data_IF_945101913906
#
_entry.id   IF_945101913906
#
_cell.length_a   1.000
_cell.length_b   1.000
_cell.length_c   1.000
_cell.angle_alpha   90.00
_cell.angle_beta   90.00
_cell.angle_gamma   90.00
#
_symmetry.space_group_name_H-M   'P 1'
#
loop_
_entity.id
_entity.type
_entity.pdbx_description
1 polymer ?
#
# COMPACT_ATOMS: atom_id res chain seq x y z
N UNK A 1 5.95 40.54 -6.00
CA UNK A 1 4.60 40.26 -5.87
C UNK A 1 3.77 40.60 -7.58
N UNK A 2 3.38 39.44 -7.31
CA UNK A 2 2.96 39.14 -8.96
C UNK A 2 1.75 38.10 -9.02
N UNK A 3 1.22 38.18 -9.91
CA UNK A 3 0.34 36.86 -10.83
C UNK A 3 1.06 35.80 -11.24
N UNK A 4 1.65 34.80 -10.95
CA UNK A 4 1.92 33.60 -11.22
C UNK A 4 0.69 32.56 -12.13
N UNK A 5 1.36 32.13 -13.39
CA UNK A 5 0.60 31.02 -14.09
C UNK A 5 1.32 30.47 -15.45
N UNK A 6 1.05 29.37 -15.70
CA UNK A 6 1.49 28.39 -16.26
C UNK A 6 2.14 28.97 -17.50
N UNK A 7 3.68 29.07 -17.75
CA UNK A 7 4.15 29.43 -19.04
C UNK A 7 3.78 29.43 -20.34
N UNK A 8 3.39 30.40 -21.10
CA UNK A 8 3.15 30.53 -22.60
C UNK A 8 3.52 28.82 -23.34
N UNK A 9 4.75 28.68 -22.91
CA UNK A 9 5.31 26.85 -23.92
C UNK A 9 4.78 26.10 -23.10
N UNK A 10 4.66 25.86 -22.02
CA UNK A 10 3.90 24.76 -21.61
C UNK A 10 2.45 24.74 -21.67
N UNK A 11 1.93 26.16 -21.17
CA UNK A 11 -0.06 26.25 -21.95
C UNK A 11 0.21 25.23 -23.13
N UNK A 12 1.16 25.93 -23.98
CA UNK A 12 0.83 25.10 -25.77
C UNK A 12 1.15 23.75 -25.75
N UNK A 13 1.89 23.21 -25.26
CA UNK A 13 2.76 21.94 -25.08
C UNK A 13 1.58 20.99 -24.43
N UNK A 14 1.36 21.39 -23.44
CA UNK A 14 0.14 20.53 -23.21
C UNK A 14 -1.29 20.51 -23.44
N UNK A 15 -1.67 21.74 -24.10
CA UNK A 15 -2.46 21.62 -24.75
C UNK A 15 -2.31 20.56 -26.11
N UNK A 16 -1.49 20.93 -26.87
CA UNK A 16 -1.20 19.74 -27.96
C UNK A 16 -1.02 18.74 -27.81
N UNK A 17 -0.81 18.13 -26.81
CA UNK A 17 -0.80 16.76 -25.99
C UNK A 17 -2.09 16.62 -25.82
N UNK A 18 -3.44 16.92 -25.03
CA UNK A 18 -4.29 16.93 -24.89
C UNK A 18 -4.82 16.45 -25.97
N UNK A 19 -5.25 17.46 -26.85
CA UNK A 19 -5.90 17.31 -28.18
C UNK A 19 -5.27 15.96 -29.05
N UNK A 20 -4.39 15.83 -28.74
CA UNK A 20 -3.72 14.15 -29.68
C UNK A 20 -4.37 13.27 -28.99
N UNK A 21 -4.43 13.42 -27.62
CA UNK A 21 -5.18 12.39 -26.43
C UNK A 21 -6.32 12.26 -27.15
N UNK A 22 -7.04 13.27 -27.41
CA UNK A 22 -8.68 13.77 -27.50
C UNK A 22 -8.77 12.85 -28.77
N UNK A 23 -7.81 12.75 -29.78
CA UNK A 23 -8.31 11.90 -31.13
C UNK A 23 -7.72 10.42 -30.79
N UNK A 24 -7.05 9.99 -29.93
CA UNK A 24 -6.90 8.78 -29.74
C UNK A 24 -8.06 8.42 -28.98
N UNK A 25 -8.71 8.86 -28.10
CA UNK A 25 -9.95 8.52 -27.88
C UNK A 25 -10.90 8.39 -28.33
N UNK A 26 -11.21 9.48 -29.30
CA UNK A 26 -12.36 9.56 -30.21
C UNK A 26 -11.94 8.67 -31.57
N UNK A 27 -11.15 8.02 -31.73
CA UNK A 27 -10.37 6.74 -32.48
C UNK A 27 -10.57 5.38 -31.58
N UNK A 28 -10.37 5.34 -30.36
CA UNK A 28 -11.06 4.40 -30.00
C UNK A 28 -12.49 3.99 -29.59
N UNK A 29 -13.62 5.13 -29.53
CA UNK A 29 -14.56 4.64 -29.86
C UNK A 29 -15.36 4.73 -31.09
N UNK A 30 -14.63 4.74 -32.24
CA UNK A 30 -15.05 4.32 -33.44
C UNK A 30 -14.58 3.11 -34.12
N UNK A 31 -13.25 2.29 -33.50
CA UNK A 31 -12.22 1.31 -33.05
C UNK A 31 -13.59 0.06 -33.53
N UNK A 32 -14.42 -0.26 -32.82
CA UNK A 32 -15.31 -1.32 -32.62
C UNK A 32 -16.14 -1.53 -33.83
N UNK A 33 -16.65 -0.42 -34.69
CA UNK A 33 -17.05 -0.55 -36.05
C UNK A 33 -16.07 -0.68 -37.35
N UNK A 34 -14.72 -0.42 -36.71
CA UNK A 34 -14.08 -1.33 -38.25
C UNK A 34 -13.66 -2.46 -38.01
N UNK A 35 -13.54 -3.16 -36.83
CA UNK A 35 -12.82 -4.80 -36.61
C UNK A 35 -14.49 -5.81 -36.31
N UNK A 36 -14.61 -6.18 -37.25
CA UNK A 36 -15.61 -7.23 -37.03
C UNK A 36 -15.46 -8.58 -36.31
N UNK A 37 -14.30 -9.01 -35.36
CA UNK A 37 -13.93 -9.57 -34.21
C UNK A 37 -13.85 -8.78 -32.86
N UNK A 38 -14.80 -7.45 -32.76
CA UNK A 38 -14.92 -7.00 -31.58
C UNK A 38 -16.20 -7.86 -30.86
N UNK A 39 -16.00 -7.67 -29.58
CA UNK A 39 -17.19 -7.96 -28.80
C UNK A 39 -17.97 -7.11 -28.66
N UNK A 40 -19.28 -7.49 -28.59
CA UNK A 40 -20.63 -6.37 -28.25
C UNK A 40 -20.44 -5.83 -26.58
N UNK A 41 -19.67 -6.30 -25.97
CA UNK A 41 -19.60 -5.99 -24.46
C UNK A 41 -18.25 -5.21 -24.51
N UNK A 42 -17.09 -5.13 -25.31
CA UNK A 42 -16.38 -4.34 -25.62
C UNK A 42 -16.95 -2.95 -25.93
N UNK A 43 -17.79 -2.80 -26.52
CA UNK A 43 -18.48 -1.57 -27.05
C UNK A 43 -18.53 -0.45 -25.85
N UNK A 44 -19.53 -1.16 -24.85
CA UNK A 44 -20.38 -0.86 -23.93
C UNK A 44 -19.41 -0.49 -22.34
N UNK A 45 -18.06 -1.23 -22.74
CA UNK A 45 -16.70 -0.83 -21.82
C UNK A 45 -15.90 0.53 -22.47
N UNK A 46 -15.41 0.70 -23.65
CA UNK A 46 -14.55 1.40 -23.91
C UNK A 46 -15.45 2.81 -24.52
N UNK A 47 -16.33 3.00 -25.00
CA UNK A 47 -17.34 4.13 -25.67
C UNK A 47 -17.42 5.00 -24.05
N UNK A 48 -18.17 4.57 -22.91
CA UNK A 48 -18.14 5.48 -21.95
C UNK A 48 -16.70 5.98 -20.75
N UNK A 49 -15.88 5.26 -21.06
CA UNK A 49 -14.28 5.69 -20.95
C UNK A 49 -13.75 6.35 -21.59
N UNK A 50 -13.88 6.10 -22.89
CA UNK A 50 -13.22 7.13 -23.64
C UNK A 50 -13.91 8.65 -23.55
N UNK A 51 -14.96 8.32 -23.46
CA UNK A 51 -15.93 9.71 -23.47
C UNK A 51 -15.51 10.66 -21.69
N UNK A 52 -15.25 9.49 -20.71
CA UNK A 52 -14.82 9.63 -19.77
C UNK A 52 -13.69 11.00 -19.75
N UNK A 53 -12.63 10.17 -20.50
CA UNK A 53 -11.17 10.37 -20.48
C UNK A 53 -11.30 11.83 -21.35
N UNK A 54 -11.83 12.03 -22.70
CA UNK A 54 -12.23 13.09 -23.24
C UNK A 54 -12.58 14.71 -22.43
N UNK A 55 -13.11 13.92 -21.37
CA UNK A 55 -13.94 14.86 -20.38
C UNK A 55 -12.90 15.73 -19.99
N UNK A 56 -11.95 14.86 -19.42
CA UNK A 56 -10.99 15.13 -18.73
C UNK A 56 -9.96 15.90 -19.05
N UNK A 57 -9.57 15.53 -20.14
CA UNK A 57 -8.85 16.42 -21.06
C UNK A 57 -9.52 17.34 -21.29
N UNK A 58 -10.55 17.99 -21.36
CA UNK A 58 -11.19 19.25 -21.44
C UNK A 58 -11.12 19.54 -20.36
N UNK A 59 -10.84 19.15 -19.10
CA UNK A 59 -11.41 20.04 -17.77
C UNK A 59 -9.45 20.26 -17.62
N UNK A 60 -8.66 19.26 -17.76
CA UNK A 60 -7.35 19.79 -18.01
C UNK A 60 -6.80 20.62 -18.71
N UNK A 61 -7.60 20.94 -19.67
CA UNK A 61 -7.65 22.21 -21.02
C UNK A 61 -7.45 23.52 -20.10
N UNK A 62 -8.85 23.74 -19.63
CA UNK A 62 -9.44 24.46 -18.66
C UNK A 62 -8.44 25.15 -17.53
N UNK A 63 -8.00 23.51 -17.03
CA UNK A 63 -7.15 24.24 -15.83
C UNK A 63 -5.95 25.06 -16.23
N UNK A 64 -5.22 24.21 -17.00
CA UNK A 64 -4.17 25.51 -17.22
C UNK A 64 -4.10 26.84 -17.92
N UNK A 65 -5.05 27.54 -18.06
CA UNK A 65 -5.47 28.55 -18.48
C UNK A 65 -6.31 29.36 -17.09
N UNK A 66 -6.98 28.89 -16.79
CA UNK A 66 -7.71 29.64 -14.93
C UNK A 66 -6.72 29.29 -14.07
N UNK A 67 -5.61 27.93 -14.20
CA UNK A 67 -4.58 28.03 -13.05
C UNK A 67 -4.20 29.06 -12.91
N UNK A 68 -3.36 30.05 -11.47
CA UNK A 68 -3.04 30.77 -11.13
C UNK A 68 -2.66 31.27 -9.51
N UNK A 69 -1.44 31.28 -9.87
CA UNK A 69 -1.15 31.87 -7.75
C UNK A 69 -0.76 33.43 -8.05
N UNK A 70 -1.52 34.24 -6.65
CA UNK A 70 -1.09 35.37 -6.71
C UNK A 70 -0.87 35.51 -5.40
N UNK A 71 0.26 36.39 -5.35
CA UNK A 71 1.08 37.01 -3.82
C UNK A 71 1.17 38.40 -3.77
N UNK A 72 0.40 38.84 -2.82
CA UNK A 72 -0.22 39.98 -2.59
C UNK A 72 0.49 40.80 -0.82
N UNK A 73 0.88 41.90 -0.58
CA UNK A 73 0.44 42.17 0.63
C UNK A 73 0.38 41.49 1.56
N UNK A 74 -0.99 41.41 2.00
CA UNK A 74 -2.14 40.59 2.57
C UNK A 74 -2.32 39.06 2.58
N UNK A 75 -2.39 38.53 1.23
CA UNK A 75 -2.67 37.13 1.05
C UNK A 75 -1.74 36.60 0.14
N UNK A 76 -1.86 35.12 0.22
CA UNK A 76 -1.46 34.42 -1.02
C UNK A 76 -2.69 33.46 -1.55
N UNK A 77 -3.18 33.64 -2.78
CA UNK A 77 -4.05 33.11 -3.09
C UNK A 77 -4.01 31.67 -4.48
N UNK A 78 -4.37 30.49 -4.48
CA UNK A 78 -4.16 29.65 -5.38
C UNK A 78 -5.28 29.26 -6.18
N UNK A 79 -5.60 29.69 -7.41
CA UNK A 79 -7.11 29.14 -7.95
C UNK A 79 -6.59 28.35 -9.11
N UNK A 80 -7.22 27.06 -9.36
CA UNK A 80 -7.51 26.50 -10.26
C UNK A 80 -8.81 26.16 -10.68
N UNK A 81 -9.40 24.61 -11.58
CA UNK A 81 -10.53 24.57 -11.79
C UNK A 81 -11.73 24.40 -10.86
N UNK A 82 -10.69 23.49 -9.73
CA UNK A 82 -11.45 22.49 -8.68
C UNK A 82 -11.59 23.77 -7.48
N UNK A 83 -10.60 24.60 -7.29
CA UNK A 83 -10.50 25.15 -6.14
C UNK A 83 -9.90 26.21 -6.00
N UNK A 84 -10.35 26.95 -5.32
CA UNK A 84 -9.73 28.10 -4.70
C UNK A 84 -9.60 28.21 -3.28
N UNK A 85 -8.22 28.67 -2.79
CA UNK A 85 -7.89 28.81 -1.93
C UNK A 85 -6.85 30.03 -1.72
N UNK A 86 -7.28 30.58 -0.77
CA UNK A 86 -6.52 32.14 0.07
C UNK A 86 -6.29 32.08 1.59
N UNK A 87 -4.71 32.59 1.42
CA UNK A 87 -4.58 32.37 3.52
C UNK A 87 -3.91 33.57 3.27
N UNK A 88 -4.24 34.65 4.14
CA UNK A 88 -3.72 35.90 4.72
C UNK A 88 -2.01 35.27 4.98
N UNK A 89 -1.70 36.81 4.96
CA UNK A 89 0.00 36.47 5.56
C UNK A 89 0.37 35.84 6.62
N UNK A 90 -0.90 36.62 7.52
CA UNK A 90 -0.76 36.88 9.22
C UNK A 90 -0.97 34.77 9.71
N UNK A 91 -1.40 34.40 8.60
CA UNK A 91 -2.52 32.92 9.01
C UNK A 91 -1.49 32.02 8.23
N UNK A 92 0.00 32.14 8.10
CA UNK A 92 1.09 31.16 7.16
C UNK A 92 1.59 30.91 8.39
N UNK A 93 1.57 29.36 8.38
CA UNK A 93 2.67 28.95 10.03
C UNK A 93 4.16 28.55 9.12
N UNK A 94 3.87 29.17 8.09
CA UNK A 94 5.58 28.42 7.30
C UNK A 94 4.89 27.59 5.69
N UNK A 95 6.06 27.45 5.16
CA UNK A 95 6.21 26.64 3.95
C UNK A 95 7.00 25.41 3.66
N UNK A 96 6.71 24.23 3.01
CA UNK A 96 7.62 23.32 2.54
C UNK A 96 7.87 23.14 1.45
N UNK A 97 8.87 22.65 1.11
CA UNK A 97 9.46 22.21 -0.52
C UNK A 97 9.18 21.08 -0.70
N UNK A 98 8.77 20.42 -1.75
CA UNK A 98 8.39 19.15 -2.16
C UNK A 98 8.75 18.60 -3.00
N UNK A 99 9.52 17.84 -3.82
CA UNK A 99 10.53 17.52 -5.24
C UNK A 99 9.74 18.91 -6.30
N UNK A 100 8.17 18.75 -7.13
CA UNK A 100 7.59 19.64 -7.95
C UNK A 100 6.74 20.12 -7.48
N UNK A 101 6.55 20.68 -5.88
CA UNK A 101 5.60 21.21 -5.21
C UNK A 101 5.69 21.94 -4.15
N UNK A 102 5.27 23.47 -3.99
CA UNK A 102 5.50 24.23 -2.71
C UNK A 102 4.18 23.80 -2.01
N UNK A 103 4.30 23.72 -0.28
CA UNK A 103 3.01 23.54 0.20
C UNK A 103 3.23 24.67 1.52
N UNK A 104 1.97 25.57 1.50
CA UNK A 104 1.82 26.52 2.22
C UNK A 104 0.70 25.99 3.35
N UNK A 105 1.51 26.15 4.71
CA UNK A 105 0.80 25.59 5.49
C UNK A 105 0.13 26.74 6.55
N UNK A 106 -1.17 26.68 6.76
CA UNK A 106 -1.84 27.64 7.76
C UNK A 106 -1.69 27.45 9.25
N UNK A 107 -1.10 28.07 9.93
CA UNK A 107 -1.69 28.22 11.51
C UNK A 107 -2.69 26.96 12.25
N UNK A 108 -3.86 27.79 11.05
CA UNK A 108 -4.96 27.09 11.93
C UNK A 108 -5.51 25.60 11.30
N UNK A 109 -5.70 24.58 11.86
CA UNK A 109 -6.14 23.30 11.50
C UNK A 109 -7.04 23.44 10.63
N UNK A 110 -8.65 24.61 10.87
CA UNK A 110 -9.62 23.91 9.84
C UNK A 110 -9.20 25.06 8.38
N UNK A 111 -8.11 25.89 8.32
CA UNK A 111 -7.68 25.91 6.80
C UNK A 111 -6.86 25.01 6.23
N UNK A 112 -7.50 25.06 4.83
CA UNK A 112 -6.74 23.72 3.94
C UNK A 112 -5.45 24.67 3.23
N UNK A 113 -3.98 23.95 3.27
CA UNK A 113 -2.85 24.44 3.05
C UNK A 113 -3.27 24.33 1.37
N UNK A 114 -1.80 25.56 0.85
CA UNK A 114 -2.14 25.99 -0.63
C UNK A 114 -0.97 24.63 -1.02
N UNK A 115 -1.37 24.46 -2.33
CA UNK A 115 -0.38 23.63 -3.32
C UNK A 115 -0.51 24.38 -4.20
N UNK A 116 1.37 24.54 -4.71
CA UNK A 116 1.66 25.72 -5.75
C UNK A 116 2.60 24.50 -6.88
N UNK A 117 2.28 24.19 -7.75
CA UNK A 117 3.30 23.25 -8.52
C UNK A 117 4.35 24.22 -9.09
N UNK A 118 5.58 23.85 -9.22
CA UNK A 118 6.79 24.08 -10.13
C UNK A 118 6.74 24.21 -11.12
N UNK A 119 5.92 23.90 -11.79
CA UNK A 119 5.58 24.09 -13.68
C UNK A 119 4.98 25.52 -13.41
N UNK A 120 4.18 26.32 -12.84
CA UNK A 120 4.21 27.64 -12.64
C UNK A 120 5.30 28.66 -13.28
N UNK A 121 4.86 29.42 -14.17
CA UNK A 121 6.31 30.35 -14.38
C UNK A 121 6.72 31.32 -13.47
N UNK A 122 7.94 31.22 -12.69
CA UNK A 122 8.40 31.96 -12.29
C UNK A 122 8.57 31.09 -10.47
N UNK A 123 8.55 30.12 -10.42
CA UNK A 123 8.11 29.25 -9.27
C UNK A 123 9.42 29.46 -8.43
N UNK A 124 10.55 29.72 -9.39
CA UNK A 124 11.64 30.26 -8.25
C UNK A 124 11.31 31.13 -7.39
N UNK A 125 11.12 32.62 -8.16
CA UNK A 125 10.60 34.09 -7.43
C UNK A 125 9.98 33.36 -6.25
N UNK A 126 8.51 32.43 -6.58
CA UNK A 126 7.59 32.68 -5.29
C UNK A 126 8.78 31.88 -3.92
N UNK A 127 9.36 31.16 -4.24
CA UNK A 127 10.03 29.99 -3.65
C UNK A 127 10.71 30.96 -2.73
N UNK A 128 11.79 32.00 -3.43
CA UNK A 128 12.72 32.78 -3.25
C UNK A 128 12.42 33.86 -1.83
N UNK A 129 11.02 34.30 -1.99
CA UNK A 129 9.81 34.98 -1.70
C UNK A 129 9.55 34.38 -0.34
N UNK A 130 9.09 33.08 -0.32
CA UNK A 130 9.09 32.64 0.55
C UNK A 130 10.06 31.91 1.42
N UNK A 131 10.79 31.65 1.50
CA UNK A 131 12.34 31.47 1.88
C UNK A 131 12.89 33.05 2.63
N UNK A 132 12.41 33.57 2.36
CA UNK A 132 12.86 35.23 2.72
C UNK A 132 11.66 35.64 4.02
N UNK A 133 10.41 34.99 3.55
CA UNK A 133 9.21 35.56 4.90
C UNK A 133 8.82 34.77 5.47
N UNK A 134 9.17 33.16 5.16
CA UNK A 134 8.39 32.22 6.07
C UNK A 134 9.81 31.37 6.46
N UNK A 135 9.29 30.69 7.68
CA UNK A 135 10.30 29.66 7.89
C UNK A 135 9.78 28.30 6.95
N UNK A 136 11.09 27.68 6.50
CA UNK A 136 10.91 26.45 6.13
C UNK A 136 10.69 25.24 7.55
N UNK A 137 9.63 24.39 7.08
CA UNK A 137 9.33 23.78 7.91
C UNK A 137 9.69 22.57 7.99
N UNK A 138 10.01 21.84 6.63
CA UNK A 138 10.91 20.78 6.38
C UNK A 138 12.40 21.11 7.07
N UNK A 139 13.03 22.43 7.07
CA UNK A 139 14.34 22.34 7.26
C UNK A 139 14.17 22.42 8.79
N UNK A 140 13.48 22.85 9.11
CA UNK A 140 12.77 23.36 10.93
C UNK A 140 13.21 21.65 11.63
N UNK A 141 12.17 21.08 10.86
CA UNK A 141 12.12 19.21 11.46
C UNK A 141 13.21 18.85 11.68
N UNK A 142 14.25 18.84 10.17
CA UNK A 142 15.19 18.13 10.11
C UNK A 142 16.29 18.81 10.89
N UNK A 143 16.46 20.16 11.53
CA UNK A 143 17.05 20.18 11.98
C UNK A 143 17.08 19.92 13.47
N UNK A 144 15.63 20.17 13.93
CA UNK A 144 15.27 19.53 15.12
C UNK A 144 15.69 17.80 15.56
N UNK A 145 15.36 17.30 14.28
CA UNK A 145 15.94 15.66 14.21
C UNK A 145 17.60 15.43 14.64
N UNK A 146 18.03 16.60 13.72
CA UNK A 146 19.54 16.32 13.62
C UNK A 146 20.14 16.70 15.42
N UNK A 147 19.55 17.88 15.96
CA UNK A 147 20.44 18.58 17.12
C UNK A 147 19.45 17.28 18.05
N UNK A 148 18.76 16.60 18.42
CA UNK A 148 18.32 15.63 18.95
C UNK A 148 18.94 14.08 18.81
N UNK A 149 19.30 13.60 17.82
CA UNK A 149 20.07 12.50 17.10
C UNK A 149 21.34 13.34 17.93
N UNK A 150 22.20 14.05 17.53
CA UNK A 150 23.62 14.43 18.04
C UNK A 150 23.61 14.54 19.31
N UNK A 151 22.61 15.29 20.39
CA UNK A 151 22.56 15.31 21.73
C UNK A 151 22.44 13.87 22.46
N UNK A 152 22.01 12.52 21.67
CA UNK A 152 21.75 11.16 22.55
C UNK A 152 22.55 10.39 22.21
N UNK A 153 23.26 10.08 23.44
CA UNK A 153 24.43 9.48 23.98
C UNK A 153 24.42 7.76 23.15
N UNK A 154 23.08 7.12 23.18
CA UNK A 154 22.47 6.27 23.26
C UNK A 154 23.36 5.51 21.42
N UNK A 155 23.65 6.68 20.78
CA UNK A 155 23.93 6.34 19.08
C UNK A 155 25.61 6.61 18.72
N UNK A 156 26.48 7.03 20.17
CA UNK A 156 27.38 7.25 20.23
C UNK A 156 28.64 8.66 21.26
N UNK A 157 29.56 8.23 21.24
CA UNK A 157 30.16 9.60 22.28
C UNK A 157 30.66 10.43 20.54
N UNK A 158 31.77 10.30 19.87
CA UNK A 158 31.64 11.12 18.80
C UNK A 158 30.88 11.47 17.82
N UNK A 159 31.37 12.53 16.96
CA UNK A 159 30.21 12.52 15.65
C UNK A 159 30.55 11.78 14.62
N UNK A 160 31.59 11.29 14.42
CA UNK A 160 31.84 10.65 13.47
C UNK A 160 31.28 9.18 13.85
N UNK A 161 31.33 8.53 15.12
CA UNK A 161 30.74 7.44 15.83
C UNK A 161 29.14 7.28 15.34
N UNK A 162 28.58 8.47 15.28
CA UNK A 162 27.00 8.79 15.50
C UNK A 162 26.78 8.82 13.92
N UNK A 163 27.85 9.35 12.93
CA UNK A 163 27.45 9.20 11.31
C UNK A 163 27.44 7.73 10.84
N UNK A 164 28.83 7.25 11.56
CA UNK A 164 28.89 5.70 11.26
C UNK A 164 27.76 4.66 11.31
N UNK A 165 26.83 5.32 12.41
CA UNK A 165 25.60 4.25 13.21
C UNK A 165 24.26 4.63 11.87
N UNK A 166 24.25 6.12 11.64
CA UNK A 166 23.54 6.52 10.37
C UNK A 166 22.85 5.68 9.01
N UNK A 167 24.84 5.77 9.03
CA UNK A 167 25.04 5.14 6.94
C UNK A 167 25.04 3.64 7.43
N UNK A 168 25.17 3.20 8.83
CA UNK A 168 25.26 1.63 8.71
C UNK A 168 23.52 1.10 8.69
N UNK A 169 22.68 2.26 9.77
CA UNK A 169 21.03 2.02 9.84
C UNK A 169 20.54 2.17 8.37
N UNK A 170 21.05 3.02 7.23
CA UNK A 170 20.32 3.61 6.59
C UNK A 170 21.00 2.70 5.39
N UNK A 171 21.85 2.10 4.99
CA UNK A 171 22.31 1.25 4.11
C UNK A 171 21.35 -0.15 4.38
N UNK A 172 21.58 -0.86 5.76
CA UNK A 172 20.87 -1.89 6.38
C UNK A 172 19.34 -1.90 5.79
N UNK A 173 18.36 -0.47 6.52
CA UNK A 173 17.36 -0.78 5.60
C UNK A 173 17.01 -0.59 4.16
N UNK A 174 17.58 -0.74 3.55
CA UNK A 174 17.69 -0.22 2.41
C UNK A 174 17.98 -1.77 1.58
N UNK A 175 18.97 -2.69 2.28
CA UNK A 175 18.73 -4.10 1.83
C UNK A 175 17.91 -4.58 2.10
N UNK A 176 16.85 -4.72 3.51
CA UNK A 176 15.88 -5.09 3.84
C UNK A 176 14.85 -4.66 3.06
N UNK A 177 14.87 -3.76 2.58
CA UNK A 177 13.64 -3.31 1.63
C UNK A 177 13.84 -4.10 0.40
N UNK A 178 15.13 -4.22 -0.54
CA UNK A 178 15.73 -4.78 -2.03
C UNK A 178 14.88 -6.22 -1.40
N UNK A 179 15.91 -6.75 -0.16
CA UNK A 179 15.51 -8.42 -0.16
C UNK A 179 14.28 -8.89 0.10
N UNK A 180 13.42 -8.55 1.01
CA UNK A 180 12.31 -8.42 1.07
C UNK A 180 10.91 -8.34 0.10
N UNK A 181 11.63 -7.76 -0.37
CA UNK A 181 10.65 -7.26 -1.79
C UNK A 181 10.81 -8.18 -3.31
N UNK A 182 12.01 -8.45 -3.22
CA UNK A 182 12.62 -9.78 -3.98
C UNK A 182 12.26 -11.00 -3.73
N UNK A 183 12.26 -11.50 -2.75
CA UNK A 183 11.57 -12.82 -1.77
C UNK A 183 10.50 -13.52 -1.82
N UNK A 184 9.43 -11.70 -1.85
CA UNK A 184 8.20 -12.24 -1.74
C UNK A 184 7.90 -11.88 -3.48
N UNK A 185 8.21 -11.24 -4.32
CA UNK A 185 8.14 -11.32 -5.93
C UNK A 185 8.33 -12.44 -6.34
N UNK A 186 9.60 -13.67 -5.25
CA UNK A 186 10.06 -14.69 -6.17
C UNK A 186 8.90 -15.86 -6.19
N UNK A 187 8.56 -15.46 -4.29
CA UNK A 187 7.53 -16.65 -3.99
C UNK A 187 6.06 -16.54 -5.29
N UNK A 188 5.67 -15.19 -4.71
CA UNK A 188 4.52 -15.23 -5.81
C UNK A 188 4.81 -15.91 -7.71
N UNK A 189 5.72 -15.40 -7.92
CA UNK A 189 5.85 -16.34 -9.28
C UNK A 189 6.50 -17.79 -9.27
N UNK A 190 7.21 -18.08 -8.31
CA UNK A 190 8.01 -19.54 -8.11
C UNK A 190 6.65 -20.40 -7.49
N UNK A 191 6.25 -20.53 -6.70
CA UNK A 191 5.37 -21.50 -5.88
C UNK A 191 4.27 -21.98 -7.30
N UNK A 192 3.85 -21.18 -7.67
CA UNK A 192 3.15 -21.67 -8.75
C UNK A 192 4.09 -23.11 -9.61
N UNK A 193 5.45 -23.01 -9.60
CA UNK A 193 6.30 -23.75 -10.48
C UNK A 193 6.72 -25.02 -9.90
N UNK A 194 7.13 -24.27 -8.52
CA UNK A 194 7.65 -25.01 -7.66
C UNK A 194 6.93 -25.61 -6.79
N UNK A 195 6.70 -26.34 -6.06
CA UNK A 195 6.25 -27.11 -4.99
C UNK A 195 7.08 -27.34 -3.64
N UNK A 196 7.46 -25.93 -3.90
CA UNK A 196 8.58 -25.85 -2.38
C UNK A 196 8.03 -24.71 -1.64
N UNK A 197 8.24 -25.46 -0.32
CA UNK A 197 7.47 -24.61 0.77
C UNK A 197 8.46 -23.95 1.38
N UNK A 198 9.89 -23.86 1.18
CA UNK A 198 11.08 -23.46 1.16
C UNK A 198 10.89 -21.80 1.53
N UNK A 199 10.27 -21.15 0.51
CA UNK A 199 10.15 -19.46 0.01
C UNK A 199 9.40 -19.21 1.72
N UNK A 200 8.31 -19.95 2.04
CA UNK A 200 7.35 -19.33 2.64
C UNK A 200 8.07 -19.75 3.61
N UNK A 201 8.92 -20.45 4.71
CA UNK A 201 9.69 -20.27 5.86
C UNK A 201 10.51 -19.34 5.45
N UNK A 202 11.25 -18.80 4.53
CA UNK A 202 12.10 -17.41 4.56
C UNK A 202 11.33 -16.68 4.64
N UNK A 203 9.73 -16.71 4.14
CA UNK A 203 8.45 -15.03 4.04
C UNK A 203 8.71 -15.04 5.62
N UNK A 204 8.45 -16.15 6.65
CA UNK A 204 7.74 -15.95 7.92
C UNK A 204 8.73 -15.12 8.71
N UNK A 205 10.32 -15.66 8.48
CA UNK A 205 11.44 -15.39 9.11
C UNK A 205 11.57 -13.93 9.06
N UNK A 206 11.40 -12.82 8.09
CA UNK A 206 11.79 -11.81 7.73
C UNK A 206 11.60 -10.82 8.47
N UNK A 207 10.13 -10.47 8.45
CA UNK A 207 9.50 -9.79 9.33
C UNK A 207 9.78 -9.90 11.38
N UNK A 208 10.28 -11.06 11.25
CA UNK A 208 11.19 -11.41 12.49
C UNK A 208 12.32 -10.35 12.84
N UNK A 209 12.96 -10.84 11.37
CA UNK A 209 14.52 -10.42 11.34
C UNK A 209 14.62 -8.83 11.49
N UNK A 210 13.77 -8.57 10.96
CA UNK A 210 13.05 -6.71 10.78
C UNK A 210 12.99 -6.24 12.15
N UNK A 211 12.50 -6.77 12.96
CA UNK A 211 11.99 -6.44 14.07
C UNK A 211 13.26 -6.38 14.93
N UNK A 212 13.74 -7.52 15.20
CA UNK A 212 15.16 -7.58 15.90
C UNK A 212 16.08 -6.52 15.19
N UNK A 213 16.32 -6.34 13.97
CA UNK A 213 17.38 -5.16 13.68
C UNK A 213 16.76 -3.72 13.99
N UNK A 214 14.99 -3.58 13.81
CA UNK A 214 14.41 -2.28 14.83
C UNK A 214 15.12 -2.21 16.26
N UNK A 215 15.13 -3.01 16.76
CA UNK A 215 15.49 -3.05 17.96
C UNK A 215 16.98 -2.71 18.53
N UNK A 216 17.64 -3.70 17.76
CA UNK A 216 19.05 -3.25 17.64
C UNK A 216 19.86 -2.03 17.20
N UNK A 217 18.88 -1.33 16.42
CA UNK A 217 19.53 0.36 15.86
C UNK A 217 18.64 1.62 17.27
N UNK A 218 17.84 0.76 17.90
CA UNK A 218 17.25 1.68 19.18
C UNK A 218 16.75 2.89 18.83
N UNK A 219 15.67 2.66 17.98
CA UNK A 219 14.60 3.37 17.25
C UNK A 219 15.28 4.63 15.86
N UNK A 220 16.67 4.30 15.28
CA UNK A 220 17.16 4.63 14.25
C UNK A 220 16.78 5.02 13.36
N UNK A 221 15.63 3.01 12.90
CA UNK A 221 15.32 2.89 12.00
C UNK A 221 14.09 2.71 12.29
N UNK A 222 12.94 3.33 11.48
CA UNK A 222 11.53 3.59 11.56
C UNK A 222 10.65 2.68 10.91
N UNK A 223 9.22 2.23 11.21
CA UNK A 223 8.39 1.82 10.20
C UNK A 223 7.63 3.40 9.58
N UNK A 224 7.65 4.08 9.81
CA UNK A 224 6.87 4.99 8.91
C UNK A 224 8.01 5.30 7.62
N UNK A 225 6.55 5.21 6.23
CA UNK A 225 7.57 5.70 5.37
C UNK A 225 8.27 7.82 5.20
N UNK A 226 8.80 7.80 4.88
CA UNK A 226 8.92 8.98 4.36
C UNK A 226 7.93 9.70 3.47
N UNK A 227 7.09 11.01 3.87
CA UNK A 227 6.06 11.35 2.86
C UNK A 227 6.64 12.10 1.60
N UNK A 228 6.69 12.24 0.90
CA UNK A 228 7.10 13.33 -0.64
C UNK A 228 6.74 14.88 0.71
N UNK A 229 6.30 15.35 1.34
CA UNK A 229 6.60 16.64 2.20
C UNK A 229 7.44 16.78 3.08
N UNK A 230 8.13 15.16 3.49
CA UNK A 230 9.01 15.37 5.07
C UNK A 230 10.35 14.54 4.46
N UNK A 231 11.01 15.69 5.06
CA UNK A 231 12.66 15.22 5.00
C UNK A 231 13.25 15.19 5.98
N UNK A 232 13.50 13.51 6.42
CA UNK A 232 13.97 12.86 7.44
C UNK A 232 14.97 12.51 7.82
N UNK A 233 15.89 12.41 8.92
CA UNK A 233 17.03 11.74 8.73
C UNK A 233 16.92 10.36 9.14
N UNK A 234 15.90 9.70 9.71
CA UNK A 234 15.50 8.62 10.18
C UNK A 234 14.91 7.41 8.94
N UNK A 235 16.31 6.57 8.68
CA UNK A 235 15.68 5.41 7.97
C UNK A 235 14.07 4.61 7.75
N UNK A 236 13.43 4.22 6.84
CA UNK A 236 12.30 3.33 6.59
C UNK A 236 12.66 2.33 6.18
N UNK A 237 12.42 1.11 7.15
CA UNK A 237 12.17 -0.47 6.48
C UNK A 237 10.32 -0.82 6.39
N UNK A 238 9.46 0.07 6.18
CA UNK A 238 7.71 0.22 5.93
C UNK A 238 7.69 -0.92 5.09
N UNK A 239 8.42 -0.76 3.72
CA UNK A 239 7.65 -1.81 2.35
C UNK A 239 8.77 -2.86 2.84
N UNK A 240 10.31 -2.97 3.30
CA UNK A 240 10.86 -4.13 3.73
C UNK A 240 9.98 -5.11 4.67
N UNK A 241 9.12 -4.51 5.50
CA UNK A 241 8.31 -5.52 6.39
C UNK A 241 7.20 -5.32 5.72
N UNK A 242 6.33 -4.63 5.28
CA UNK A 242 4.93 -5.17 4.79
C UNK A 242 5.09 -6.11 3.30
N UNK A 243 6.18 -6.00 2.34
CA UNK A 243 6.16 -6.90 1.44
C UNK A 243 6.32 -8.09 1.43
N UNK A 244 6.57 -8.60 2.96
CA UNK A 244 6.33 -10.23 3.35
C UNK A 244 5.26 -10.78 3.90
N UNK A 245 4.68 -9.79 4.90
CA UNK A 245 3.06 -9.79 5.82
C UNK A 245 2.06 -10.13 4.27
N UNK A 246 2.15 -8.97 3.30
CA UNK A 246 1.60 -9.05 2.27
C UNK A 246 1.30 -10.98 1.54
N UNK A 247 2.94 -11.01 1.17
CA UNK A 247 2.83 -12.17 0.50
C UNK A 247 2.35 -13.51 1.18
N UNK A 248 3.01 -13.26 2.43
CA UNK A 248 2.47 -14.28 3.49
C UNK A 248 0.49 -14.32 3.61
N UNK A 249 0.23 -13.47 3.14
CA UNK A 249 -1.54 -13.27 3.66
C UNK A 249 -2.26 -13.62 2.18
N UNK A 250 -1.41 -13.59 0.93
CA UNK A 250 -1.82 -14.19 0.12
C UNK A 250 -1.72 -15.34 0.06
N UNK A 251 -1.23 -15.94 -0.22
CA UNK A 251 -0.54 -17.48 0.31
C UNK A 251 -1.41 -18.21 1.15
N UNK A 252 -1.81 -17.90 2.14
CA UNK A 252 -2.72 -18.04 3.21
C UNK A 252 -4.21 -18.22 2.10
N UNK A 253 -4.93 -16.86 1.83
CA UNK A 253 -5.97 -16.66 1.00
C UNK A 253 -6.01 -17.64 -0.09
N UNK A 254 -5.01 -18.16 -0.80
CA UNK A 254 -5.14 -18.86 -1.89
C UNK A 254 -4.72 -19.93 -2.22
N UNK A 255 -4.18 -20.44 -1.14
CA UNK A 255 -3.68 -21.96 -0.81
C UNK A 255 -3.98 -22.69 0.11
N UNK A 256 -4.60 -22.07 1.06
CA UNK A 256 -4.84 -22.86 2.56
C UNK A 256 -6.39 -22.79 2.41
N UNK A 257 -7.38 -23.87 2.20
CA UNK A 257 -9.03 -23.35 3.10
C UNK A 257 -8.74 -23.93 4.37
N UNK A 258 -9.48 -23.01 5.09
CA UNK A 258 -9.35 -23.71 6.56
C UNK A 258 -11.47 -23.60 6.40
N UNK A 259 -11.49 -24.20 7.68
CA UNK A 259 -12.54 -25.28 7.98
C UNK A 259 -13.81 -24.18 8.58
N UNK A 260 -12.90 -24.22 10.22
CA UNK A 260 -13.39 -23.79 11.13
C UNK A 260 -12.33 -22.71 11.92
N UNK A 261 -12.70 -21.71 12.30
CA UNK A 261 -11.31 -20.44 12.63
C UNK A 261 -11.76 -20.61 13.90
N UNK A 262 -12.52 -20.73 15.04
CA UNK A 262 -12.52 -20.96 16.66
C UNK A 262 -11.80 -20.83 17.24
N UNK A 263 -10.73 -21.79 17.06
CA UNK A 263 -9.19 -22.00 17.43
C UNK A 263 -8.09 -20.83 17.38
N UNK A 264 -8.68 -19.64 16.17
CA UNK A 264 -7.42 -18.56 15.78
C UNK A 264 -7.38 -17.43 16.59
N UNK A 265 -8.72 -17.26 16.68
CA UNK A 265 -8.70 -16.05 17.41
C UNK A 265 -8.23 -15.86 18.75
N UNK A 266 -8.09 -17.21 19.90
CA UNK A 266 -6.82 -17.01 20.76
C UNK A 266 -5.81 -16.64 20.60
N UNK A 267 -5.04 -17.31 19.85
CA UNK A 267 -3.82 -17.12 19.50
C UNK A 267 -3.84 -16.20 18.47
N UNK A 268 -4.26 -16.23 17.95
CA UNK A 268 -4.39 -14.60 17.39
C UNK A 268 -4.04 -13.16 18.19
N UNK A 269 -5.06 -13.17 19.05
CA UNK A 269 -5.01 -12.19 19.83
C UNK A 269 -3.29 -12.16 20.87
N UNK A 270 -2.66 -13.32 21.44
CA UNK A 270 -1.75 -13.13 22.28
C UNK A 270 -0.34 -12.55 21.14
N UNK A 271 -0.88 -12.90 20.15
CA UNK A 271 0.59 -12.92 19.09
C UNK A 271 0.21 -11.87 18.48
N UNK A 272 -0.51 -11.53 18.42
CA UNK A 272 -0.76 -9.81 17.52
C UNK A 272 -0.31 -8.70 18.60
N UNK A 273 -0.84 -8.98 19.79
CA UNK A 273 -0.28 -8.17 20.99
C UNK A 273 1.37 -8.47 21.04
N UNK A 274 1.73 -9.16 20.95
CA UNK A 274 3.11 -9.68 21.12
C UNK A 274 4.23 -8.79 20.68
N UNK A 275 3.85 -9.35 18.88
CA UNK A 275 4.07 -8.65 17.53
C UNK A 275 4.34 -6.86 17.60
N UNK A 276 3.06 -6.61 18.08
CA UNK A 276 3.07 -5.56 18.11
C UNK A 276 3.30 -4.36 18.92
N UNK A 277 3.68 -4.83 20.21
CA UNK A 277 4.79 -4.48 21.12
C UNK A 277 5.82 -4.33 21.18
N UNK A 278 6.22 -5.23 20.37
CA UNK A 278 7.68 -5.22 20.22
C UNK A 278 8.06 -4.43 18.67
N UNK A 279 7.32 -4.25 17.85
CA UNK A 279 7.33 -3.17 16.76
C UNK A 279 7.53 -1.42 17.38
N UNK A 280 6.38 -1.30 18.36
CA UNK A 280 6.36 0.20 18.90
C UNK A 280 7.54 0.41 20.10
N UNK A 281 8.15 -0.92 20.68
CA UNK A 281 9.28 -1.07 21.66
C UNK A 281 10.26 -0.75 20.92
N UNK A 282 10.79 -1.44 19.56
CA UNK A 282 11.85 -1.01 18.70
C UNK A 282 12.39 0.12 17.96
N UNK A 283 10.77 1.06 17.48
CA UNK A 283 10.56 1.84 17.22
C UNK A 283 11.38 3.04 18.22
N UNK A 284 10.73 3.16 19.45
CA UNK A 284 10.71 4.18 20.46
C UNK A 284 9.85 5.08 20.36
N UNK A 285 8.82 4.82 19.38
CA UNK A 285 7.38 6.02 18.62
C UNK A 285 6.89 5.88 20.31
N UNK A 286 6.93 5.99 20.83
CA UNK A 286 5.54 6.50 22.23
C UNK A 286 4.80 7.27 22.46
N UNK A 287 5.03 8.36 21.52
CA UNK A 287 4.38 9.63 21.57
C UNK A 287 3.10 9.44 20.75
N UNK A 288 1.82 9.21 21.17
CA UNK A 288 0.54 9.86 20.35
C UNK A 288 0.25 11.19 20.71
N UNK A 289 1.37 12.15 20.28
CA UNK A 289 0.39 13.53 20.40
C UNK A 289 -0.23 14.18 19.05
N UNK A 290 -0.04 13.80 18.28
CA UNK A 290 -0.69 13.63 16.90
C UNK A 290 -1.16 12.61 16.30
N UNK A 291 -2.20 13.28 15.26
CA UNK A 291 -2.72 11.89 14.27
C UNK A 291 -2.37 11.24 13.49
N UNK A 292 -1.12 11.44 13.00
CA UNK A 292 0.36 11.16 12.04
C UNK A 292 0.17 10.06 13.21
N UNK A 293 0.66 10.20 14.19
CA UNK A 293 1.36 8.85 15.05
C UNK A 293 0.01 8.37 15.53
N UNK A 294 -0.29 8.57 15.93
CA UNK A 294 -1.88 7.47 15.95
C UNK A 294 -2.11 6.49 14.96
N UNK A 295 -1.87 6.99 13.45
CA UNK A 295 -1.92 6.27 12.15
C UNK A 295 -0.66 5.09 12.24
N UNK A 296 0.47 5.46 12.45
CA UNK A 296 1.56 4.48 12.23
C UNK A 296 0.97 3.44 13.81
N UNK A 297 0.49 4.28 15.01
CA UNK A 297 0.11 2.93 15.91
C UNK A 297 -1.45 2.08 15.45
N UNK A 298 -2.12 2.38 14.14
CA UNK A 298 -3.31 1.44 13.93
C UNK A 298 -2.95 1.19 13.04
N UNK A 299 -1.75 1.48 12.41
CA UNK A 299 -1.21 0.68 10.60
C UNK A 299 -0.51 -0.48 11.29
N UNK A 300 0.46 -0.31 12.47
CA UNK A 300 1.36 -1.07 13.13
C UNK A 300 0.29 -2.15 13.32
N UNK A 301 -0.78 -2.32 14.57
CA UNK A 301 -1.92 -3.14 14.93
C UNK A 301 -1.92 -3.65 13.82
N UNK A 302 -2.57 -3.34 12.80
CA UNK A 302 -3.77 -4.17 11.76
C UNK A 302 -2.26 -5.10 11.04
N UNK A 303 -1.13 -4.51 10.51
CA UNK A 303 0.03 -5.34 10.04
C UNK A 303 0.74 -6.07 11.37
N UNK A 304 0.74 -6.07 12.27
CA UNK A 304 0.95 -6.87 13.38
C UNK A 304 0.11 -8.32 13.36
N UNK A 305 -1.74 -8.00 13.52
CA UNK A 305 -2.24 -8.79 13.12
C UNK A 305 -2.46 -9.70 11.77
N UNK A 306 -2.08 -9.17 10.79
CA UNK A 306 -2.20 -9.69 9.50
C UNK A 306 -1.15 -10.77 9.29
N UNK A 307 -0.03 -10.45 9.80
CA UNK A 307 1.49 -11.28 10.04
C UNK A 307 0.95 -12.24 10.77
N UNK A 308 -0.12 -12.32 11.66
CA UNK A 308 -0.15 -13.15 13.20
C UNK A 308 -0.74 -14.17 12.56
N UNK A 309 -1.76 -13.45 12.00
CA UNK A 309 -3.19 -14.45 11.65
C UNK A 309 -2.15 -15.23 10.43
N UNK A 310 -1.29 -14.81 9.32
CA UNK A 310 -0.77 -15.84 8.35
C UNK A 310 0.44 -16.85 9.13
N UNK A 311 1.13 -16.41 10.41
CA UNK A 311 1.56 -17.07 10.14
C UNK A 311 1.22 -18.78 11.36
N UNK A 312 0.16 -18.06 11.86
CA UNK A 312 -0.77 -19.05 12.70
C UNK A 312 -1.42 -20.25 11.48
N UNK A 313 -1.92 -19.53 10.61
CA UNK A 313 -2.53 -20.70 9.71
C UNK A 313 -1.51 -21.59 9.02
N UNK A 314 -0.25 -20.55 8.87
CA UNK A 314 0.93 -21.70 7.84
C UNK A 314 1.20 -22.04 8.90
N UNK A 315 1.81 -22.34 10.37
CA UNK A 315 2.68 -23.14 10.92
C UNK A 315 1.42 -24.29 11.42
N UNK A 316 -0.32 -24.31 11.95
CA UNK A 316 -1.16 -25.17 11.81
C UNK A 316 -1.18 -25.99 10.35
N UNK A 317 -0.65 -25.78 9.42
CA UNK A 317 -0.66 -26.69 8.60
C UNK A 317 0.58 -27.45 8.27
N UNK A 318 1.67 -26.47 8.15
CA UNK A 318 2.90 -27.48 7.80
C UNK A 318 3.92 -27.97 8.73
N UNK A 319 2.87 -27.77 10.09
CA UNK A 319 3.61 -29.00 11.18
C UNK A 319 2.56 -29.68 11.47
N UNK A 320 1.71 -29.95 10.41
CA UNK A 320 0.48 -30.87 11.13
C UNK A 320 0.57 -32.55 10.81
N UNK A 321 0.64 -33.30 12.08
CA UNK A 321 1.15 -34.37 11.75
C UNK A 321 -0.03 -35.43 12.20
N UNK A 322 -1.27 -34.62 12.18
CA UNK A 322 -2.96 -35.10 12.32
C UNK A 322 -3.02 -36.54 10.80
N UNK A 323 -3.56 -37.34 11.71
CA UNK A 323 -3.96 -38.09 10.33
C UNK A 323 -5.15 -37.31 9.23
N UNK A 324 -5.00 -37.62 8.02
CA UNK A 324 -6.21 -37.07 7.10
C UNK A 324 -7.15 -37.95 7.03
N UNK A 325 -7.79 -37.30 7.06
CA UNK A 325 -9.50 -38.01 6.92
C UNK A 325 -10.56 -38.08 5.41
N UNK A 326 -10.21 -38.96 4.82
CA UNK A 326 -10.78 -39.16 3.34
C UNK A 326 -12.34 -39.07 3.78
N UNK A 327 -12.97 -38.14 2.85
CA UNK A 327 -14.62 -37.96 2.92
C UNK A 327 -14.73 -38.19 1.06
N UNK A 328 -15.78 -38.75 1.04
CA UNK A 328 -15.93 -38.43 -0.82
C UNK A 328 -17.24 -38.46 -0.80
N UNK A 329 -17.78 -37.09 -1.43
CA UNK A 329 -18.82 -36.46 -1.53
C UNK A 329 -19.59 -36.19 -2.80
N UNK A 330 -20.66 -36.95 -3.23
CA UNK A 330 -21.28 -36.49 -4.53
C UNK A 330 -21.26 -34.63 -5.01
N UNK A 331 -20.82 -34.19 -6.20
CA UNK A 331 -21.44 -33.02 -6.56
C UNK A 331 -22.59 -32.88 -7.02
N UNK A 332 -23.58 -32.39 -5.84
CA UNK A 332 -24.80 -32.03 -6.23
C UNK A 332 -24.89 -31.02 -7.08
N UNK A 333 -23.93 -29.42 -7.42
CA UNK A 333 -24.61 -28.51 -7.98
C UNK A 333 -23.11 -28.10 -8.25
N UNK A 334 -22.54 -27.38 -9.25
CA UNK A 334 -21.46 -26.51 -9.92
C UNK A 334 -22.31 -24.97 -10.06
N UNK A 335 -21.24 -24.23 -9.45
CA UNK A 335 -21.86 -22.45 -9.26
C UNK A 335 -20.13 -21.70 -10.00
N UNK A 336 -20.55 -20.91 -10.44
CA UNK A 336 -19.37 -19.92 -11.06
C UNK A 336 -19.90 -18.13 -10.76
N UNK A 337 -18.76 -17.78 -10.17
CA UNK A 337 -19.18 -16.93 -9.74
C UNK A 337 -18.10 -15.68 -10.61
N UNK A 338 -19.12 -14.76 -11.65
CA UNK A 338 -18.22 -14.09 -12.29
C UNK A 338 -18.23 -12.76 -11.92
N UNK A 339 -17.42 -11.37 -11.40
CA UNK A 339 -17.02 -10.40 -11.69
C UNK A 339 -15.58 -10.28 -11.61
N UNK A 340 -15.12 -9.58 -11.17
CA UNK A 340 -13.62 -8.83 -11.60
C UNK A 340 -12.39 -10.64 -11.46
N UNK A 341 -13.20 -11.17 -11.22
CA UNK A 341 -12.83 -12.68 -11.08
C UNK A 341 -13.47 -13.62 -11.10
N UNK A 342 -13.04 -14.83 -11.62
CA UNK A 342 -13.89 -15.92 -11.82
C UNK A 342 -13.51 -17.18 -10.93
N UNK A 343 -14.80 -17.39 -10.24
CA UNK A 343 -14.32 -18.50 -9.06
C UNK A 343 -15.33 -19.23 -9.04
N UNK A 344 -15.07 -21.28 -8.83
CA UNK A 344 -15.40 -21.81 -9.36
C UNK A 344 -15.64 -23.20 -7.98
N UNK A 345 -16.96 -23.25 -7.86
CA UNK A 345 -17.85 -23.67 -6.43
C UNK A 345 -18.39 -25.26 -7.17
N UNK A 346 -18.05 -26.16 -6.16
CA UNK A 346 -18.62 -27.45 -5.79
C UNK A 346 -19.80 -27.13 -4.66
N UNK A 347 -20.97 -27.87 -5.00
CA UNK A 347 -22.22 -27.71 -3.87
C UNK A 347 -21.99 -29.10 -3.37
N UNK A 348 -21.67 -29.98 -2.33
CA UNK A 348 -21.54 -31.31 -1.92
C UNK A 348 -21.68 -31.21 -0.79
N UNK A 349 -22.86 -32.56 -0.46
CA UNK A 349 -23.24 -33.38 0.67
C UNK A 349 -21.93 -33.79 1.50
N UNK A 350 -22.43 -33.48 2.33
CA UNK A 350 -20.76 -33.68 3.31
C UNK A 350 -21.63 -34.12 5.18
N UNK A 351 -22.19 -35.24 4.91
CA UNK A 351 -22.87 -35.59 6.05
C UNK A 351 -21.99 -35.78 7.40
N UNK A 352 -20.69 -36.30 7.29
CA UNK A 352 -19.63 -36.05 8.41
C UNK A 352 -19.15 -34.75 8.74
N UNK A 353 -19.43 -33.79 8.64
CA UNK A 353 -18.74 -32.35 8.60
C UNK A 353 -19.60 -30.88 9.21
N UNK A 354 -21.32 -31.37 8.16
CA UNK A 354 -22.09 -29.98 8.17
C UNK A 354 -23.40 -31.39 7.46
N UNK A 355 -24.37 -31.29 8.83
CA UNK A 355 -25.78 -31.93 8.28
C UNK A 355 -26.41 -30.86 6.64
N UNK A 356 -25.99 -29.66 6.50
CA UNK A 356 -26.04 -28.91 5.38
C UNK A 356 -25.29 -29.14 4.62
N UNK A 357 -25.82 -29.19 2.83
CA UNK A 357 -24.93 -28.95 2.12
C UNK A 357 -24.23 -27.46 1.68
N UNK A 358 -22.81 -28.11 1.66
CA UNK A 358 -21.85 -26.36 1.60
C UNK A 358 -21.73 -26.21 -0.02
N UNK A 359 -20.83 -24.97 -0.35
CA UNK A 359 -20.37 -24.57 -1.44
C UNK A 359 -18.90 -24.87 -0.84
N UNK A 360 -17.92 -25.64 -1.94
CA UNK A 360 -16.37 -25.27 -1.87
C UNK A 360 -15.54 -24.62 -2.93
N UNK A 361 -14.79 -23.83 -3.00
CA UNK A 361 -14.02 -23.41 -3.97
C UNK A 361 -13.28 -24.72 -4.21
N UNK A 362 -13.48 -24.53 -5.80
CA UNK A 362 -12.45 -25.86 -6.42
C UNK A 362 -11.01 -24.92 -7.82
N UNK A 363 -10.09 -25.46 -7.69
CA UNK A 363 -9.74 -24.98 -9.35
C UNK A 363 -10.23 -25.07 -10.26
N UNK A 364 -10.32 -24.09 -11.35
CA UNK A 364 -10.62 -24.39 -12.92
C UNK A 364 -10.94 -25.68 -13.69
N UNK A 365 -9.46 -26.45 -12.97
CA UNK A 365 -9.50 -27.41 -13.67
C UNK A 365 -9.96 -28.68 -13.27
N UNK A 366 -10.20 -28.79 -11.88
CA UNK A 366 -11.13 -29.76 -11.31
C UNK A 366 -12.54 -29.51 -11.46
N UNK A 367 -13.42 -28.04 -11.49
CA UNK A 367 -14.31 -27.94 -12.30
C UNK A 367 -14.86 -28.47 -13.28
N UNK A 368 -13.55 -28.26 -14.57
CA UNK A 368 -14.26 -28.38 -15.49
C UNK A 368 -13.97 -29.94 -16.13
N UNK A 369 -13.09 -30.56 -15.20
CA UNK A 369 -13.15 -32.16 -15.02
C UNK A 369 -14.13 -32.95 -14.54
N UNK A 370 -14.68 -32.71 -13.67
CA UNK A 370 -16.16 -33.20 -13.05
C UNK A 370 -18.00 -32.66 -13.44
N UNK A 371 -17.87 -33.85 -13.58
CA UNK A 371 -19.74 -32.98 -13.78
C UNK A 371 -20.58 -33.55 -12.47
N UNK A 372 -21.86 -32.95 -12.29
CA UNK A 372 -23.00 -32.62 -11.02
C UNK A 372 -23.13 -34.68 -11.19
N UNK A 373 -23.19 -35.34 -9.86
CA UNK A 373 -23.45 -36.92 -9.39
C UNK A 373 -22.10 -37.29 -9.55
N UNK A 374 -21.01 -36.88 -10.26
CA UNK A 374 -19.56 -37.73 -9.93
C UNK A 374 -18.99 -37.05 -8.12
N UNK A 375 -18.15 -38.19 -7.95
CA UNK A 375 -17.75 -37.58 -6.51
C UNK A 375 -16.39 -37.36 -6.53
N UNK A 376 -16.20 -36.59 -5.45
CA UNK A 376 -14.76 -35.81 -5.06
C UNK A 376 -14.09 -36.27 -3.70
N UNK A 377 -12.95 -36.29 -3.83
CA UNK A 377 -12.54 -36.66 -2.48
C UNK A 377 -11.74 -35.27 -1.59
N UNK A 378 -12.79 -35.00 -0.19
CA UNK A 378 -11.88 -34.10 -0.07
C UNK A 378 -11.03 -34.92 1.61
N UNK A 379 -10.09 -33.96 1.23
CA UNK A 379 -8.69 -34.10 2.24
C UNK A 379 -9.16 -33.54 3.19
N UNK A 380 -9.27 -34.08 4.55
CA UNK A 380 -9.58 -33.17 5.48
C UNK A 380 -8.56 -33.90 6.73
N UNK A 381 -7.73 -32.55 7.72
CA UNK A 381 -7.15 -32.33 8.78
C UNK A 381 -7.46 -31.43 9.59
N UNK A 382 -7.06 -31.73 10.64
CA UNK A 382 -7.21 -31.27 12.13
C UNK A 382 -6.28 -30.11 12.27
N UNK A 383 -5.06 -29.95 11.61
CA UNK A 383 -3.57 -29.11 12.09
C UNK A 383 -3.54 -29.01 13.28
N UNK A 384 -2.09 -28.49 13.31
CA UNK A 384 -1.76 -28.65 14.27
C UNK A 384 -1.79 -27.90 15.67
N UNK A 385 -2.78 -26.75 15.92
CA UNK A 385 -3.36 -26.14 16.35
C UNK A 385 -4.90 -25.85 16.61
N UNK A 386 -5.28 -27.53 16.29
CA UNK A 386 -6.79 -27.64 16.11
C UNK A 386 -7.46 -26.39 15.37
N UNK A 387 -6.89 -25.82 14.13
CA UNK A 387 -7.47 -25.22 13.25
C UNK A 387 -7.42 -26.12 12.28
N UNK A 388 -8.83 -26.76 11.62
CA UNK A 388 -8.63 -27.99 10.90
C UNK A 388 -8.97 -26.87 9.20
N UNK A 389 -8.57 -27.88 8.55
CA UNK A 389 -8.39 -27.48 6.86
C UNK A 389 -8.70 -28.17 5.98
N UNK A 390 -8.69 -27.87 4.57
CA UNK A 390 -9.19 -29.51 3.71
C UNK A 390 -8.56 -28.90 2.20
N UNK A 391 -8.48 -29.65 1.66
CA UNK A 391 -8.21 -29.91 0.14
C UNK A 391 -9.03 -30.93 -0.90
N UNK A 392 -9.17 -30.51 -1.40
CA UNK A 392 -10.64 -31.03 -2.92
C UNK A 392 -9.63 -31.44 -3.64
N UNK A 393 -9.35 -32.70 -4.20
CA UNK A 393 -8.81 -33.63 -5.62
C UNK A 393 -9.60 -33.74 -6.43
#
# INVERSE_FOLDING_TARGET
MGTYSYSKGFKIGITVFLILLIGVFIALIFMPFYDEKTSVNSIYIITPISIFLILLCFLGIRDLYVSKVIITKSFISAKNVLFNRKLRIEEISGYKKVEYYILIYPKSRFKKRIKISDYISDGGEILFWLQDNFVDLTLKVEQKEEKEFYRNSEFGISVHEKEGVLNKATKTAKWIKIVSISMTLLMLFLTKYFKNEYFVYVLVFIPLLIIFIVISFKGIIKYEEKKEDEKTIYPSVLWGFLAPIFGLLLYVMFAINVLKYNAVWEVLAYSTILVFFLCVYGSKEYKLENAKTIGTFISLFVFSTMYSFSVIIIFNVFFDTSETSLHQAPILEKRISKGKTTNYYFKLNHSNISDEAREFDVSKFIYNSKNIGDSVHIFVNQGKLNIPYYKIE
#
